data_IF_791795125487
#
_entry.id   IF_791795125487
#
_cell.length_a   1.000
_cell.length_b   1.000
_cell.length_c   1.000
_cell.angle_alpha   90.00
_cell.angle_beta   90.00
_cell.angle_gamma   90.00
#
_symmetry.space_group_name_H-M   'P 1'
#
loop_
_entity.id
_entity.type
_entity.pdbx_description
1 polymer ?
#
# COMPACT_ATOMS: atom_id res chain seq x y z
N UNK A 1 -12.66 -5.27 -18.33
CA UNK A 1 -11.74 -5.87 -18.78
C UNK A 1 -10.38 -5.85 -18.33
N UNK A 2 -9.67 -4.55 -17.52
CA UNK A 2 -8.57 -4.44 -17.11
C UNK A 2 -7.66 -5.21 -16.60
N UNK A 3 -8.41 -6.35 -16.06
CA UNK A 3 -7.82 -7.44 -14.87
C UNK A 3 -7.62 -8.66 -15.54
N UNK A 4 -7.63 -9.11 -16.43
CA UNK A 4 -7.20 -10.09 -17.41
C UNK A 4 -5.89 -9.90 -18.17
N UNK A 5 -5.45 -8.67 -18.30
CA UNK A 5 -3.88 -8.90 -18.80
C UNK A 5 -2.87 -8.30 -17.13
N UNK A 6 -3.36 -7.88 -16.67
CA UNK A 6 -2.87 -7.49 -15.56
C UNK A 6 -1.71 -8.62 -14.67
N UNK A 7 -2.76 -9.88 -14.35
CA UNK A 7 -1.93 -10.91 -13.85
C UNK A 7 -1.13 -11.76 -15.14
N UNK A 8 -1.22 -11.72 -16.26
CA UNK A 8 -0.23 -12.56 -17.31
C UNK A 8 1.08 -11.53 -16.73
N UNK A 9 1.03 -10.21 -17.15
CA UNK A 9 1.84 -8.43 -16.97
C UNK A 9 3.17 -9.05 -16.01
N UNK A 10 1.78 -9.30 -14.65
CA UNK A 10 2.93 -9.42 -12.98
C UNK A 10 4.01 -10.63 -13.00
N UNK A 11 2.81 -11.44 -13.90
CA UNK A 11 4.06 -13.08 -13.73
C UNK A 11 5.01 -12.90 -14.55
N UNK A 12 5.00 -12.29 -15.94
CA UNK A 12 5.73 -12.17 -16.81
C UNK A 12 6.54 -11.27 -15.81
N UNK A 13 7.03 -10.26 -15.12
CA UNK A 13 7.74 -9.19 -15.02
C UNK A 13 8.00 -9.74 -14.01
N UNK A 14 8.02 -10.68 -13.01
CA UNK A 14 8.08 -11.42 -11.80
C UNK A 14 9.69 -13.10 -12.39
N UNK A 15 8.86 -13.44 -13.86
CA UNK A 15 10.14 -14.26 -13.86
C UNK A 15 11.10 -13.74 -14.81
N UNK A 16 11.10 -12.66 -16.07
CA UNK A 16 12.52 -12.05 -16.08
C UNK A 16 13.19 -11.35 -15.38
N UNK A 17 12.47 -10.71 -14.19
CA UNK A 17 13.01 -10.09 -12.92
C UNK A 17 13.64 -10.97 -12.03
N UNK A 18 13.16 -12.20 -11.94
CA UNK A 18 13.89 -13.12 -11.80
C UNK A 18 15.29 -14.11 -12.08
N UNK A 19 15.23 -13.98 -12.99
CA UNK A 19 16.06 -15.14 -14.30
C UNK A 19 17.09 -13.68 -13.99
N UNK A 20 17.04 -12.24 -14.72
CA UNK A 20 18.25 -11.39 -14.06
C UNK A 20 18.86 -11.17 -12.87
N UNK A 21 18.06 -11.47 -12.09
CA UNK A 21 18.46 -11.95 -10.97
C UNK A 21 19.20 -12.87 -10.51
N UNK A 22 18.60 -14.22 -11.07
CA UNK A 22 20.12 -15.23 -10.86
C UNK A 22 21.13 -15.44 -11.91
N UNK A 23 21.01 -14.76 -13.13
CA UNK A 23 22.23 -14.48 -13.64
C UNK A 23 23.07 -13.56 -12.82
N UNK A 24 22.72 -12.01 -12.30
CA UNK A 24 23.92 -11.48 -11.06
C UNK A 24 24.16 -12.21 -9.62
N UNK A 25 23.93 -13.35 -9.58
CA UNK A 25 24.15 -14.23 -8.21
C UNK A 25 23.25 -14.17 -7.41
N UNK A 26 22.37 -13.31 -7.23
CA UNK A 26 21.32 -12.81 -6.40
C UNK A 26 20.50 -14.06 -5.30
N UNK A 27 21.00 -14.05 -4.25
CA UNK A 27 21.13 -15.44 -3.07
C UNK A 27 19.56 -15.80 -3.22
N UNK A 28 18.48 -15.23 -3.20
CA UNK A 28 17.15 -15.35 -3.42
C UNK A 28 16.45 -14.93 -4.84
N UNK A 29 17.02 -14.95 -5.54
CA UNK A 29 16.12 -14.28 -6.85
C UNK A 29 14.96 -14.76 -7.11
N UNK A 30 13.82 -15.87 -7.41
CA UNK A 30 12.66 -16.11 -7.18
C UNK A 30 12.04 -15.04 -6.39
N UNK A 31 12.24 -15.19 -4.84
CA UNK A 31 11.63 -14.56 -3.88
C UNK A 31 11.22 -13.33 -3.69
N UNK A 32 12.51 -12.82 -3.97
CA UNK A 32 12.21 -11.16 -4.01
C UNK A 32 11.78 -10.84 -5.24
N UNK A 33 12.28 -11.49 -6.20
CA UNK A 33 11.12 -10.85 -7.79
C UNK A 33 9.75 -11.13 -7.76
N UNK A 34 9.26 -11.81 -7.23
CA UNK A 34 7.28 -12.12 -6.31
C UNK A 34 7.34 -11.18 -5.60
N UNK A 35 8.30 -10.93 -4.89
CA UNK A 35 7.69 -9.78 -3.55
C UNK A 35 8.10 -8.65 -3.80
N UNK A 36 8.57 -8.25 -4.97
CA UNK A 36 8.88 -6.79 -5.53
C UNK A 36 7.62 -6.61 -6.54
N UNK A 37 7.39 -7.68 -7.05
CA UNK A 37 6.25 -7.38 -8.73
C UNK A 37 5.31 -7.52 -7.95
N UNK A 38 4.94 -8.13 -6.76
CA UNK A 38 3.40 -8.17 -6.01
C UNK A 38 3.30 -7.07 -5.34
N UNK A 39 4.37 -6.45 -4.21
CA UNK A 39 4.27 -4.95 -3.77
C UNK A 39 3.83 -3.86 -5.21
N UNK A 40 4.58 -3.80 -6.05
CA UNK A 40 4.16 -3.16 -7.41
C UNK A 40 2.92 -2.98 -7.89
N UNK A 41 2.57 -4.50 -8.16
CA UNK A 41 1.23 -4.80 -9.01
C UNK A 41 -0.08 -4.05 -7.55
N UNK A 42 0.42 -4.84 -6.40
CA UNK A 42 -0.88 -4.76 -5.14
C UNK A 42 -0.58 -2.98 -4.83
N UNK A 43 0.26 -2.50 -4.78
CA UNK A 43 0.23 -0.98 -4.15
C UNK A 43 -0.10 0.15 -5.45
N UNK A 44 0.79 -0.13 -6.31
CA UNK A 44 0.64 0.71 -7.80
C UNK A 44 -0.71 1.62 -8.14
N UNK A 45 -1.78 0.53 -8.56
CA UNK A 45 -3.14 0.64 -8.95
C UNK A 45 -3.73 2.03 -7.79
N UNK A 46 -3.39 1.60 -6.31
CA UNK A 46 -4.22 2.54 -5.35
C UNK A 46 -3.40 3.92 -5.16
N UNK A 47 -2.47 3.92 -4.93
CA UNK A 47 -1.37 5.15 -5.48
C UNK A 47 -2.12 5.49 -6.29
N UNK A 48 -1.89 5.22 -8.03
CA UNK A 48 -2.52 6.34 -8.89
C UNK A 48 -3.98 6.32 -8.37
N UNK A 49 -4.56 5.93 -8.34
CA UNK A 49 -6.16 6.41 -7.43
C UNK A 49 -6.23 7.29 -6.66
N UNK A 50 -5.19 7.54 -5.57
CA UNK A 50 -5.72 7.94 -4.64
C UNK A 50 -4.59 9.62 -5.19
N UNK A 51 -3.76 9.58 -5.97
CA UNK A 51 -2.96 10.58 -6.76
C UNK A 51 -3.56 11.26 -7.89
N UNK A 52 -4.96 10.60 -8.57
CA UNK A 52 -5.90 10.99 -9.47
C UNK A 52 -6.67 12.49 -8.71
N UNK A 53 -6.27 13.81 -9.68
CA UNK A 53 -6.89 15.05 -9.25
C UNK A 53 -8.72 14.41 -9.13
N UNK A 54 -9.52 14.76 -7.88
CA UNK A 54 -10.35 14.51 -8.12
C UNK A 54 -11.25 16.02 -8.10
N UNK A 55 -12.46 16.12 -9.14
CA UNK A 55 -12.82 17.23 -9.58
C UNK A 55 -13.95 17.86 -8.33
N UNK A 56 -14.23 17.35 -7.35
CA UNK A 56 -15.11 17.73 -6.42
C UNK A 56 -14.63 18.76 -5.36
N UNK A 57 -16.03 19.03 -4.66
CA UNK A 57 -15.25 20.65 -3.53
C UNK A 57 -14.45 19.98 -2.69
N UNK A 58 -13.08 20.70 -2.45
CA UNK A 58 -11.81 20.52 -1.68
C UNK A 58 -12.01 20.91 -0.42
N UNK A 59 -11.87 20.31 0.48
CA UNK A 59 -11.87 20.69 1.98
C UNK A 59 -10.49 20.06 2.52
N UNK A 60 -9.62 20.83 3.33
CA UNK A 60 -9.18 20.51 4.03
C UNK A 60 -9.12 20.84 5.70
N UNK A 61 -9.47 18.98 6.10
CA UNK A 61 -9.96 19.13 7.67
C UNK A 61 -8.27 18.96 8.37
N UNK A 62 -7.79 20.22 8.63
CA UNK A 62 -6.78 20.56 9.84
C UNK A 62 -7.36 19.89 11.24
N UNK A 63 -8.27 19.33 11.55
CA UNK A 63 -8.83 18.75 12.54
C UNK A 63 -8.75 17.36 12.85
N UNK A 64 -7.77 16.49 13.54
CA UNK A 64 -8.28 14.63 13.12
C UNK A 64 -9.84 15.21 14.41
N UNK A 65 -10.26 13.90 13.66
CA UNK A 65 -11.90 13.99 14.30
C UNK A 65 -13.04 14.35 13.88
N UNK A 66 -12.52 15.38 12.77
CA UNK A 66 -14.02 16.67 12.03
C UNK A 66 -14.52 15.75 10.90
N UNK A 67 -13.64 14.56 10.12
CA UNK A 67 -13.93 14.20 9.33
C UNK A 67 -15.12 12.88 9.82
N UNK A 68 -14.24 11.91 10.94
CA UNK A 68 -14.76 10.98 12.09
C UNK A 68 -17.11 11.29 12.24
N UNK A 69 -17.14 13.01 12.67
CA UNK A 69 -17.99 12.96 12.73
C UNK A 69 -18.95 12.98 11.68
N UNK A 70 -18.53 13.64 10.67
CA UNK A 70 -19.35 14.09 9.34
C UNK A 70 -19.41 12.39 8.90
N UNK A 71 -18.50 11.30 9.04
CA UNK A 71 -18.71 9.87 8.63
C UNK A 71 -19.77 9.22 9.47
N UNK A 72 -20.54 9.74 11.01
CA UNK A 72 -21.29 9.54 11.74
C UNK A 72 -22.42 9.52 10.97
N UNK A 73 -22.83 10.44 10.44
CA UNK A 73 -23.79 10.89 9.56
C UNK A 73 -23.38 10.28 8.10
N UNK A 74 -22.87 9.83 7.67
CA UNK A 74 -22.86 9.46 6.49
C UNK A 74 -23.40 8.04 6.55
N UNK A 75 -23.84 7.45 5.17
CA UNK A 75 -24.26 6.08 5.07
C UNK A 75 -22.81 4.87 5.56
N UNK A 76 -23.47 3.82 6.18
CA UNK A 76 -22.57 3.33 6.61
C UNK A 76 -21.16 2.17 5.44
N UNK A 77 -22.03 2.45 4.18
CA UNK A 77 -21.43 1.94 3.08
C UNK A 77 -20.71 3.02 2.68
N UNK A 78 -20.45 4.62 3.02
CA UNK A 78 -19.37 5.32 2.50
C UNK A 78 -17.73 5.22 3.64
N UNK A 79 -18.17 4.94 4.82
CA UNK A 79 -17.05 4.67 5.75
C UNK A 79 -16.44 3.48 5.38
N UNK A 80 -17.23 1.90 5.24
CA UNK A 80 -16.72 0.61 4.86
C UNK A 80 -15.42 0.93 3.23
N UNK A 81 -16.51 2.00 2.68
CA UNK A 81 -15.45 1.97 0.99
C UNK A 81 -14.66 2.88 1.96
N UNK A 82 -14.16 3.81 2.63
CA UNK A 82 -13.32 5.05 2.24
C UNK A 82 -11.89 4.08 3.79
N UNK A 83 -12.56 3.43 4.44
CA UNK A 83 -11.34 3.03 5.03
C UNK A 83 -11.13 1.78 3.97
N UNK A 84 -11.95 0.91 4.41
CA UNK A 84 -11.35 0.04 3.73
C UNK A 84 -10.26 -0.25 2.48
N UNK A 85 -10.88 0.63 1.59
CA UNK A 85 -9.98 1.53 0.50
C UNK A 85 -8.44 2.06 1.04
N UNK A 86 -8.58 2.63 2.09
CA UNK A 86 -7.27 2.99 2.88
C UNK A 86 -6.24 1.86 3.14
N UNK A 87 -7.35 0.78 3.90
CA UNK A 87 -6.70 -0.28 4.56
C UNK A 87 -6.00 -1.04 3.65
N UNK A 88 -5.86 -0.87 2.16
CA UNK A 88 -5.95 -1.93 1.04
C UNK A 88 -4.54 -1.23 0.16
N UNK A 89 -4.61 -0.02 0.46
CA UNK A 89 -3.27 0.85 -0.20
C UNK A 89 -1.83 0.36 -0.38
N UNK A 90 -1.70 0.46 1.23
CA UNK A 90 0.15 -0.80 1.36
C UNK A 90 -0.53 -1.98 2.13
N UNK A 91 -1.36 -2.74 1.77
CA UNK A 91 -1.67 -4.02 2.34
C UNK A 91 -0.74 -4.57 1.95
N UNK A 92 -0.43 -4.78 -0.16
CA UNK A 92 0.57 -5.75 -0.21
C UNK A 92 1.85 -5.51 -0.40
N UNK A 93 2.28 -4.42 0.40
CA UNK A 93 3.49 -3.67 0.51
C UNK A 93 4.07 -4.49 2.04
N UNK A 94 3.05 -4.32 3.36
CA UNK A 94 2.98 -5.12 4.47
C UNK A 94 2.84 -6.40 4.61
N UNK A 95 2.37 -7.18 3.41
CA UNK A 95 2.10 -8.21 3.46
C UNK A 95 3.30 -9.23 2.55
N UNK A 96 4.42 -8.50 1.82
CA UNK A 96 5.04 -9.17 1.00
C UNK A 96 6.75 -8.16 1.37
N UNK A 97 6.75 -7.24 2.09
CA UNK A 97 7.98 -7.07 2.65
C UNK A 97 8.82 -7.41 3.44
N UNK A 98 8.20 -8.43 4.02
CA UNK A 98 9.11 -8.87 5.40
C UNK A 98 9.03 -10.60 3.96
N UNK A 99 8.81 -11.02 3.38
CA UNK A 99 9.45 -11.95 2.49
C UNK A 99 9.80 -11.86 1.68
N UNK A 100 10.35 -10.49 1.30
CA UNK A 100 11.23 -10.16 0.49
C UNK A 100 12.96 -10.41 1.22
N UNK A 101 12.92 -9.51 2.31
CA UNK A 101 13.99 -9.55 3.34
C UNK A 101 14.19 -9.93 4.47
N UNK A 102 14.63 -10.32 5.32
CA UNK A 102 15.19 -10.62 6.97
C UNK A 102 15.19 -9.42 7.59
N UNK A 103 15.34 -8.52 6.60
CA UNK A 103 15.77 -7.18 7.46
C UNK A 103 14.62 -6.26 7.60
N UNK A 104 13.68 -6.64 6.45
CA UNK A 104 12.15 -6.11 7.21
C UNK A 104 11.36 -7.17 7.95
N UNK A 105 11.99 -8.32 8.60
CA UNK A 105 10.90 -9.27 9.18
C UNK A 105 10.96 -8.96 10.56
N UNK A 106 9.75 -7.58 10.62
CA UNK A 106 9.27 -7.52 12.03
C UNK A 106 8.10 -6.19 11.45
N UNK A 107 7.28 -6.30 12.40
CA UNK A 107 5.97 -5.47 12.43
C UNK A 107 6.25 -4.07 12.64
N UNK A 108 6.93 -3.25 13.73
CA UNK A 108 7.61 -2.22 13.70
C UNK A 108 8.47 -2.24 12.57
N UNK A 109 8.88 -2.66 11.55
CA UNK A 109 9.92 -2.15 10.43
C UNK A 109 8.79 -2.23 9.07
N UNK A 110 7.52 -2.70 9.29
CA UNK A 110 6.88 -2.49 8.10
C UNK A 110 5.53 -1.43 8.56
N UNK A 111 5.59 -1.21 9.75
CA UNK A 111 4.79 0.16 10.24
C UNK A 111 5.45 1.38 9.85
N UNK A 112 6.65 1.25 10.21
CA UNK A 112 7.75 2.35 9.25
C UNK A 112 8.15 2.41 8.31
N UNK A 113 7.93 1.56 7.22
CA UNK A 113 8.10 1.72 6.15
C UNK A 113 6.40 2.26 5.53
N UNK A 114 5.40 1.38 5.85
CA UNK A 114 3.94 1.72 5.43
C UNK A 114 3.48 3.52 5.98
N UNK A 115 4.43 3.64 7.13
CA UNK A 115 4.11 5.30 7.76
C UNK A 115 4.52 6.29 6.70
N UNK A 116 5.94 6.12 6.72
CA UNK A 116 6.72 7.00 5.54
C UNK A 116 6.47 6.81 4.17
N UNK A 117 5.69 5.71 3.61
CA UNK A 117 5.04 5.47 2.29
C UNK A 117 3.51 6.55 2.14
N UNK A 118 2.64 6.36 3.22
CA UNK A 118 2.00 7.20 3.54
C UNK A 118 1.78 8.60 3.71
N UNK A 119 3.04 9.07 4.25
CA UNK A 119 3.56 10.57 4.16
C UNK A 119 3.99 10.84 3.43
N UNK A 120 4.49 9.93 2.51
CA UNK A 120 5.16 10.64 1.19
C UNK A 120 3.85 11.10 0.42
N UNK A 121 2.70 10.14 0.38
CA UNK A 121 1.72 10.03 -0.63
C UNK A 121 0.89 11.21 -0.43
N UNK A 122 0.65 11.61 1.48
CA UNK A 122 -0.05 12.63 2.16
C UNK A 122 0.98 14.18 1.34
N UNK A 123 2.21 14.37 1.37
CA UNK A 123 3.10 15.15 1.02
C UNK A 123 2.68 15.23 -0.48
N UNK A 124 3.06 14.63 -1.42
CA UNK A 124 2.82 14.52 -2.79
C UNK A 124 1.37 14.95 -3.00
N UNK A 125 0.20 14.59 -2.66
CA UNK A 125 -0.68 15.19 -2.65
C UNK A 125 -0.94 16.46 -2.20
N UNK A 126 -0.57 16.78 -0.95
CA UNK A 126 -0.72 18.48 -0.61
C UNK A 126 0.61 19.64 -1.77
N UNK A 127 1.37 18.94 -1.86
CA UNK A 127 2.56 19.46 -2.82
C UNK A 127 1.84 20.18 -4.18
N UNK A 128 0.95 18.99 -5.08
CA UNK A 128 0.48 18.75 -6.24
C UNK A 128 -1.08 19.54 -5.71
N UNK A 129 -1.37 20.03 -5.10
CA UNK A 129 -2.72 20.52 -4.97
C UNK A 129 -4.29 19.83 -4.91
N UNK A 130 -3.47 18.03 -5.26
CA UNK A 130 -4.90 17.16 -5.67
C UNK A 130 -6.33 17.74 -5.19
N UNK A 131 -6.70 18.47 -4.44
CA UNK A 131 -8.06 18.90 -3.96
C UNK A 131 -8.88 17.48 -2.54
N UNK A 132 -7.92 16.51 -2.40
CA UNK A 132 -8.23 15.42 -1.53
C UNK A 132 -8.04 15.40 -0.01
N UNK A 133 -8.87 15.71 0.88
CA UNK A 133 -8.54 15.00 2.55
C UNK A 133 -7.75 14.99 2.48
N UNK A 134 -6.08 15.76 2.64
CA UNK A 134 -5.21 15.20 3.56
C UNK A 134 -5.42 14.60 5.07
N UNK A 135 -5.77 13.64 5.79
CA UNK A 135 -5.90 13.02 6.88
C UNK A 135 -4.27 12.54 7.96
N UNK A 136 -4.18 13.04 8.55
CA UNK A 136 -3.27 11.90 9.60
C UNK A 136 -3.83 10.97 9.47
N UNK A 137 -5.39 10.84 9.80
CA UNK A 137 -6.28 9.24 10.15
C UNK A 137 -5.76 8.42 8.51
N UNK A 138 -5.61 9.20 7.78
CA UNK A 138 -5.21 8.03 6.69
C UNK A 138 -3.73 7.59 6.80
N UNK A 139 -3.06 8.11 7.07
CA UNK A 139 -1.88 7.52 7.30
C UNK A 139 -1.94 6.65 8.88
N UNK A 140 -2.69 6.15 9.55
CA UNK A 140 -3.10 5.60 10.48
C UNK A 140 -3.46 4.28 9.58
N UNK A 141 -4.73 4.41 8.99
CA UNK A 141 -5.43 3.51 8.69
C UNK A 141 -4.48 3.06 7.14
N UNK A 142 -3.60 3.48 6.64
CA UNK A 142 -2.70 2.66 5.38
C UNK A 142 -1.83 2.37 6.50
N UNK A 143 -1.47 2.71 7.81
CA UNK A 143 0.11 1.40 8.38
C UNK A 143 -0.82 0.40 8.74
N UNK A 144 -1.90 0.47 9.37
CA UNK A 144 -2.62 -0.66 9.85
C UNK A 144 -2.67 -1.25 9.23
N UNK A 145 -3.36 -1.31 7.72
CA UNK A 145 -3.76 -2.29 6.95
C UNK A 145 -2.50 -2.89 6.64
N UNK A 146 -1.24 -2.23 6.28
CA UNK A 146 0.16 -2.52 6.51
C UNK A 146 0.47 -4.21 7.23
N UNK A 147 0.08 -3.12 8.44
CA UNK A 147 0.67 -4.30 9.79
C UNK A 147 -0.16 -5.68 9.60
N UNK A 148 -1.14 -4.84 9.45
CA UNK A 148 -2.56 -6.38 9.32
C UNK A 148 -2.04 -7.23 8.02
N UNK A 149 -1.77 -6.60 7.34
CA UNK A 149 -1.64 -8.00 6.03
C UNK A 149 0.07 -8.17 6.19
N UNK A 150 0.78 -7.73 6.78
CA UNK A 150 2.18 -8.52 7.49
C UNK A 150 2.22 -9.51 8.72
N UNK A 151 0.69 -9.66 9.17
CA UNK A 151 0.12 -10.60 10.14
C UNK A 151 -0.17 -11.83 9.64
N UNK A 152 -0.63 -11.25 8.60
CA UNK A 152 -1.44 -12.37 7.97
C UNK A 152 -0.22 -13.38 7.18
N UNK A 153 1.20 -12.14 6.70
CA UNK A 153 1.70 -13.50 6.30
C UNK A 153 2.96 -13.64 7.20
N UNK A 154 2.86 -13.37 8.21
CA UNK A 154 3.58 -13.90 9.29
C UNK A 154 4.41 -15.33 9.27
N UNK A 155 3.84 -16.49 8.93
CA UNK A 155 3.76 -17.78 8.99
C UNK A 155 4.71 -17.88 7.95
N UNK A 156 5.38 -17.34 6.85
CA UNK A 156 6.07 -17.20 5.39
C UNK A 156 7.39 -16.68 5.44
N UNK A 157 7.29 -16.03 7.16
CA UNK A 157 8.65 -15.18 7.11
C UNK A 157 9.36 -15.23 8.38
N UNK A 158 8.16 -15.98 9.36
CA UNK A 158 8.90 -16.21 10.64
C UNK A 158 10.15 -17.05 10.41
N UNK A 159 10.56 -18.02 9.36
CA UNK A 159 11.36 -19.00 9.25
C UNK A 159 12.31 -18.85 8.35
N UNK A 160 12.63 -17.52 7.76
CA UNK A 160 13.63 -16.67 7.33
C UNK A 160 14.90 -15.86 7.51
#
# INVERSE_FOLDING_TARGET
MAGLLGVPLAVLAALTLARTRRRRGHPAPTRTAVADVGVVAGTAPWIWMILTPFDGQSGVSLFPFSDLAALASAAPATVFVQVGGNLLVFACLGALLPVRSVLFAGLARVAAVAASASLTVELLQYGLRLGRHSSIDDVLINTTGAVLAALVTRRWWRSL
#
